data_IF_710849810647
#
_entry.id   IF_710849810647
#
_cell.length_a   1.000
_cell.length_b   1.000
_cell.length_c   1.000
_cell.angle_alpha   90.00
_cell.angle_beta   90.00
_cell.angle_gamma   90.00
#
_symmetry.space_group_name_H-M   'P 1'
#
loop_
_entity.id
_entity.type
_entity.pdbx_description
1 polymer ?
#
# COMPACT_ATOMS: atom_id res chain seq x y z
N UNK A 1 -12.28 18.22 -12.87
CA UNK A 1 -11.61 17.39 -14.21
C UNK A 1 -10.26 17.02 -13.09
N UNK A 2 -10.04 15.15 -13.59
CA UNK A 2 -9.06 15.17 -12.97
C UNK A 2 -8.11 15.39 -13.04
N UNK A 3 -7.05 15.23 -12.36
CA UNK A 3 -5.11 15.46 -12.68
C UNK A 3 -4.85 14.44 -12.36
N UNK A 4 -3.62 13.93 -13.10
CA UNK A 4 -3.04 12.58 -12.67
C UNK A 4 -1.62 13.08 -12.68
N UNK A 5 -0.92 12.34 -11.62
CA UNK A 5 0.20 12.42 -11.14
C UNK A 5 1.40 11.07 -10.96
N UNK A 6 2.36 11.29 -11.28
CA UNK A 6 3.25 9.96 -11.22
C UNK A 6 3.24 9.68 -9.21
N UNK A 7 3.21 8.31 -9.25
CA UNK A 7 3.43 7.90 -7.53
C UNK A 7 4.75 8.09 -7.45
N UNK A 8 5.06 8.66 -6.38
CA UNK A 8 6.62 8.76 -5.92
C UNK A 8 7.20 7.48 -5.00
N UNK A 9 7.60 6.17 -5.52
CA UNK A 9 8.35 5.42 -5.20
C UNK A 9 9.36 5.64 -4.69
N UNK A 10 10.31 6.44 -5.09
CA UNK A 10 10.93 6.96 -3.69
C UNK A 10 10.74 7.46 -1.85
N UNK A 11 9.56 7.86 -2.35
CA UNK A 11 8.94 8.56 -0.76
C UNK A 11 8.24 7.14 -0.60
N UNK A 12 8.06 6.29 -1.01
CA UNK A 12 7.50 5.38 -0.66
C UNK A 12 7.74 3.57 -0.22
N UNK A 13 9.40 4.01 -0.98
CA UNK A 13 10.60 3.02 -0.11
C UNK A 13 11.46 4.23 0.90
N UNK A 14 11.52 5.11 0.79
CA UNK A 14 11.91 5.36 2.36
C UNK A 14 11.40 5.78 3.41
N UNK A 15 9.76 5.78 3.54
CA UNK A 15 8.63 5.37 3.98
C UNK A 15 9.14 4.14 4.75
N UNK A 16 9.02 3.23 3.98
CA UNK A 16 9.27 1.39 4.16
C UNK A 16 10.88 1.55 4.86
N UNK A 17 11.75 2.09 4.65
CA UNK A 17 12.80 2.07 5.17
C UNK A 17 13.08 2.07 6.60
N UNK A 18 11.99 3.17 6.36
CA UNK A 18 12.02 4.54 8.17
C UNK A 18 11.05 3.39 8.94
N UNK A 19 10.60 2.38 8.73
CA UNK A 19 9.41 2.15 9.39
C UNK A 19 8.63 0.58 9.78
N UNK A 20 9.69 -0.08 8.54
CA UNK A 20 9.54 -1.75 8.12
C UNK A 20 9.90 -2.60 9.33
N UNK A 21 10.64 -1.57 10.50
CA UNK A 21 11.00 -2.81 11.78
C UNK A 21 10.67 -2.10 13.28
N UNK A 22 9.48 -0.88 13.07
CA UNK A 22 8.95 -0.33 13.97
C UNK A 22 7.68 0.39 13.61
N UNK A 23 6.98 0.84 14.48
CA UNK A 23 5.33 1.76 14.10
C UNK A 23 5.36 2.97 14.00
N UNK A 24 4.67 3.44 12.70
CA UNK A 24 4.52 4.71 12.96
C UNK A 24 3.39 5.13 13.64
N UNK A 25 3.42 6.18 15.15
CA UNK A 25 2.60 6.53 16.17
C UNK A 25 1.39 7.06 15.12
N UNK A 26 1.37 7.65 14.14
CA UNK A 26 0.29 8.11 13.33
C UNK A 26 -1.01 7.14 12.83
N UNK A 27 -0.38 5.67 13.13
CA UNK A 27 -1.45 4.52 13.06
C UNK A 27 -1.75 3.60 14.05
N UNK A 28 -2.83 3.19 13.98
CA UNK A 28 -2.97 1.94 14.75
C UNK A 28 -2.15 0.64 14.84
N UNK A 29 -1.28 -0.18 15.54
CA UNK A 29 -0.56 -1.38 15.46
C UNK A 29 -1.70 -2.53 15.40
N UNK A 30 -1.98 -2.73 14.40
CA UNK A 30 -2.64 -4.01 14.07
C UNK A 30 -2.32 -5.63 14.30
N UNK A 31 -0.83 -5.37 14.47
CA UNK A 31 -0.43 -6.70 15.37
C UNK A 31 -0.84 -7.90 16.59
N UNK A 32 -1.41 -8.92 16.07
CA UNK A 32 -1.88 -9.69 16.48
C UNK A 32 -3.54 -9.75 16.78
N UNK A 33 -4.06 -8.82 15.84
CA UNK A 33 -5.54 -8.65 15.66
C UNK A 33 -5.59 -8.78 14.31
N UNK A 34 -5.08 -8.63 13.30
CA UNK A 34 -4.50 -8.94 12.14
C UNK A 34 -4.82 -7.61 11.04
N UNK A 35 -4.14 -7.85 9.64
CA UNK A 35 -4.10 -6.34 9.23
C UNK A 35 -3.02 -5.31 9.68
N UNK A 36 -1.93 -5.57 9.86
CA UNK A 36 -0.76 -4.92 9.89
C UNK A 36 -0.09 -5.10 8.74
N UNK A 37 0.10 -6.26 8.17
CA UNK A 37 0.66 -5.84 6.84
C UNK A 37 0.17 -5.17 5.68
N UNK A 38 -0.81 -5.40 5.60
CA UNK A 38 -2.05 -4.56 4.73
C UNK A 38 -1.71 -3.00 5.09
N UNK A 39 -1.80 -2.56 6.23
CA UNK A 39 -1.91 -1.26 7.22
C UNK A 39 -0.28 -0.70 6.80
N UNK A 40 0.65 -1.48 6.47
CA UNK A 40 2.26 -1.15 6.58
C UNK A 40 2.61 -0.88 5.21
N UNK A 41 1.69 -1.50 3.62
CA UNK A 41 2.00 -1.10 2.97
C UNK A 41 1.01 0.29 2.17
N UNK A 42 -0.57 0.22 2.93
CA UNK A 42 -1.14 1.31 2.59
C UNK A 42 -0.18 2.31 2.96
N UNK A 43 0.52 2.49 4.28
CA UNK A 43 1.24 3.60 4.66
C UNK A 43 2.18 3.92 3.78
N UNK A 44 2.77 2.88 2.80
CA UNK A 44 3.99 3.38 1.86
C UNK A 44 3.23 3.86 1.35
N UNK A 45 2.48 3.53 0.16
CA UNK A 45 1.52 3.88 -0.99
C UNK A 45 0.85 5.69 -0.36
N UNK A 46 0.66 5.66 0.96
CA UNK A 46 0.29 6.87 1.04
C UNK A 46 1.60 7.76 1.01
N UNK A 47 2.46 7.43 1.68
CA UNK A 47 3.78 8.57 1.17
C UNK A 47 4.25 9.03 -0.32
N UNK A 48 4.23 7.97 -1.18
CA UNK A 48 4.47 7.93 -2.28
C UNK A 48 3.00 8.86 -3.17
N UNK A 49 1.94 8.57 -2.69
CA UNK A 49 0.33 9.07 -3.56
C UNK A 49 -0.23 10.59 -2.81
N UNK A 50 0.54 10.69 -1.25
CA UNK A 50 -0.47 12.13 -0.65
C UNK A 50 -1.49 12.07 -0.97
N UNK A 51 -2.72 11.36 -1.47
CA UNK A 51 -3.88 11.05 -1.62
C UNK A 51 -4.47 10.21 -1.11
N UNK A 52 -5.92 9.98 -0.25
CA UNK A 52 -6.78 8.97 0.49
C UNK A 52 -7.97 9.15 -0.84
N UNK A 53 -8.76 7.78 -1.12
CA UNK A 53 -10.19 7.91 -1.31
C UNK A 53 -10.92 7.36 -0.11
N UNK A 54 -11.92 8.95 0.21
CA UNK A 54 -12.70 8.74 0.93
C UNK A 54 -14.38 8.09 0.66
N UNK A 55 -14.29 7.33 0.14
CA UNK A 55 -15.77 6.74 -0.63
C UNK A 55 -15.81 5.65 0.57
N UNK A 56 -16.90 5.79 1.15
CA UNK A 56 -17.32 4.60 2.13
C UNK A 56 -17.42 3.31 1.77
N UNK A 57 -17.01 2.38 2.08
CA UNK A 57 -17.03 1.24 1.81
C UNK A 57 -15.86 0.61 1.15
N UNK A 58 -15.86 1.26 -0.30
CA UNK A 58 -15.10 1.20 -1.99
C UNK A 58 -13.92 2.28 -1.60
N UNK A 59 -13.52 2.99 -0.72
CA UNK A 59 -12.60 4.10 -0.69
C UNK A 59 -11.06 2.89 0.11
N UNK A 60 -9.87 4.26 -0.05
CA UNK A 60 -8.86 3.38 0.85
C UNK A 60 -8.52 4.76 1.15
N UNK A 61 -8.51 4.79 2.51
CA UNK A 61 -8.42 6.40 3.55
C UNK A 61 -8.02 5.24 5.30
N UNK A 62 -7.45 5.66 6.00
CA UNK A 62 -7.15 5.90 7.29
C UNK A 62 -7.30 7.38 7.98
N UNK A 63 -8.01 7.52 8.86
CA UNK A 63 -7.93 9.00 9.82
C UNK A 63 -8.12 8.40 11.21
N UNK A 64 -8.52 6.98 12.15
CA UNK A 64 -8.29 6.61 13.10
C UNK A 64 -8.65 5.27 12.83
N UNK A 65 -8.32 4.45 14.11
CA UNK A 65 -8.34 3.17 13.93
C UNK A 65 -9.87 2.45 13.62
N UNK A 66 -10.91 3.56 13.85
CA UNK A 66 -12.49 3.51 14.04
C UNK A 66 -13.31 4.15 12.79
N UNK A 67 -12.40 5.07 12.06
CA UNK A 67 -12.28 5.69 10.65
C UNK A 67 -11.35 5.36 9.75
N UNK A 68 -11.36 4.55 9.09
CA UNK A 68 -10.77 3.91 7.75
C UNK A 68 -11.53 2.98 6.90
N UNK A 69 -11.37 2.87 5.85
CA UNK A 69 -11.23 2.04 4.68
C UNK A 69 -11.28 0.57 5.02
N UNK A 70 -11.96 -0.31 4.40
CA UNK A 70 -11.87 -1.71 4.63
C UNK A 70 -10.34 -2.16 4.00
N UNK A 71 -9.96 -1.42 2.37
CA UNK A 71 -9.03 -1.82 1.67
C UNK A 71 -7.70 -1.12 2.01
N UNK A 72 -7.59 -0.41 3.36
CA UNK A 72 -6.15 0.43 4.35
C UNK A 72 -5.77 -0.76 4.93
N UNK A 73 -6.46 -1.61 5.51
CA UNK A 73 -6.16 -2.89 6.26
C UNK A 73 -6.32 -4.40 5.81
N UNK A 74 -7.38 -4.43 4.98
CA UNK A 74 -7.96 -5.94 4.69
C UNK A 74 -7.19 -6.30 2.99
N UNK A 75 -6.46 -7.23 3.05
CA UNK A 75 -5.35 -8.07 2.03
C UNK A 75 -6.41 -7.97 0.90
N UNK A 76 -7.83 -8.54 1.00
CA UNK A 76 -8.48 -8.82 -0.33
C UNK A 76 -8.74 -7.40 -0.56
N UNK A 77 -9.59 -6.46 0.09
CA UNK A 77 -10.39 -5.02 -0.04
C UNK A 77 -8.93 -4.49 -0.65
N UNK A 78 -7.88 -4.12 -0.22
CA UNK A 78 -6.71 -3.34 -1.18
C UNK A 78 -6.63 -4.34 -2.22
N UNK A 79 -6.82 -5.54 -2.80
CA UNK A 79 -6.53 -5.50 -4.15
C UNK A 79 -7.44 -5.25 -5.17
N UNK A 80 -8.56 -5.41 -4.42
CA UNK A 80 -10.04 -5.38 -5.27
C UNK A 80 -9.84 -3.30 -5.46
N UNK A 81 -9.31 -2.67 -4.01
CA UNK A 81 -9.68 -1.07 -4.33
C UNK A 81 -8.53 -0.63 -5.44
N UNK A 82 -7.69 -1.38 -5.94
CA UNK A 82 -6.71 -1.02 -6.87
C UNK A 82 -6.88 -1.59 -8.56
N UNK A 83 -7.36 -2.95 -8.47
CA UNK A 83 -7.37 -3.57 -9.32
C UNK A 83 -9.41 -3.85 -10.09
N UNK A 84 -10.35 -3.87 -8.97
CA UNK A 84 -11.36 -4.52 -9.24
C UNK A 84 -12.39 -3.43 -9.15
N UNK A 85 -12.37 -2.73 -7.88
CA UNK A 85 -13.79 -1.39 -8.03
C UNK A 85 -12.96 -0.03 -9.28
N UNK A 86 -14.09 -0.39 -10.33
CA UNK A 86 -13.96 0.63 -11.19
C UNK A 86 -14.03 1.96 -10.83
N UNK A 87 -13.44 2.93 -11.39
CA UNK A 87 -13.33 4.37 -10.86
C UNK A 87 -14.93 4.97 -10.53
N UNK A 88 -15.74 4.06 -11.40
CA UNK A 88 -16.80 5.35 -11.30
C UNK A 88 -17.87 4.83 -10.25
N UNK A 89 -17.52 3.36 -9.44
CA UNK A 89 -17.77 3.20 -8.31
C UNK A 89 -17.04 3.84 -7.15
N UNK A 90 -15.82 4.22 -7.29
CA UNK A 90 -15.12 4.99 -6.25
C UNK A 90 -15.87 6.64 -6.60
N UNK A 91 -16.61 6.78 -5.44
CA UNK A 91 -16.97 8.01 -5.31
C UNK A 91 -15.92 8.97 -5.12
N UNK A 92 -15.79 10.60 -5.59
CA UNK A 92 -15.03 11.17 -5.76
C UNK A 92 -14.45 10.92 -7.00
N UNK A 93 -14.69 11.06 -7.78
CA UNK A 93 -14.24 10.20 -9.68
C UNK A 93 -12.94 9.73 -9.39
N UNK A 94 -12.94 8.72 -8.63
CA UNK A 94 -11.86 7.73 -8.84
C UNK A 94 -10.41 8.00 -7.97
N UNK A 95 -10.74 9.12 -7.55
CA UNK A 95 -9.19 10.10 -6.37
C UNK A 95 -8.70 8.53 -5.77
N UNK A 96 -7.43 8.82 -5.82
CA UNK A 96 -6.39 8.41 -5.21
C UNK A 96 -5.63 7.64 -5.86
N UNK A 97 -4.35 7.14 -5.41
CA UNK A 97 -3.21 6.23 -6.11
C UNK A 97 -4.54 4.77 -6.90
N UNK A 98 -3.79 4.31 -7.77
CA UNK A 98 -4.58 3.53 -8.76
C UNK A 98 -3.60 2.51 -9.16
N UNK A 99 -3.82 1.28 -9.66
CA UNK A 99 -2.75 0.35 -10.47
C UNK A 99 -3.53 -0.91 -11.32
N UNK A 100 -2.90 -1.85 -11.51
CA UNK A 100 -3.34 -2.81 -12.02
C UNK A 100 -2.68 -4.17 -11.60
N UNK A 101 -3.28 -5.68 -12.16
CA UNK A 101 -2.69 -6.72 -11.84
C UNK A 101 -1.39 -6.64 -12.66
N UNK A 102 -0.13 -7.26 -12.49
CA UNK A 102 0.92 -7.28 -13.29
C UNK A 102 1.84 -8.83 -12.45
N UNK A 103 2.26 -8.63 -13.58
CA UNK A 103 3.67 -10.34 -13.32
C UNK A 103 4.76 -9.55 -12.76
N UNK A 104 5.52 -10.76 -12.18
CA UNK A 104 6.50 -10.73 -11.75
C UNK A 104 7.75 -9.43 -12.17
N UNK A 105 7.55 -9.62 -13.29
CA UNK A 105 8.43 -9.48 -14.84
C UNK A 105 8.07 -7.33 -14.77
N UNK A 106 6.68 -7.24 -14.58
CA UNK A 106 6.53 -6.03 -14.62
C UNK A 106 6.73 -4.80 -13.22
N UNK A 107 6.62 -5.83 -12.79
CA UNK A 107 6.76 -5.29 -10.95
C UNK A 107 8.01 -4.16 -10.50
N UNK A 108 8.56 -2.79 -9.87
CA UNK A 108 9.39 -2.69 -9.38
C UNK A 108 9.84 -2.07 -8.17
N UNK A 109 10.29 -1.98 -7.41
CA UNK A 109 10.17 -1.38 -6.30
C UNK A 109 9.24 -0.20 -5.87
N UNK A 110 8.75 -0.29 -5.11
CA UNK A 110 7.34 0.35 -4.56
C UNK A 110 6.03 -0.05 -5.06
N UNK A 111 6.21 -0.90 -6.10
CA UNK A 111 4.73 -2.03 -6.30
C UNK A 111 4.36 -2.96 -5.04
N UNK A 112 3.69 -3.91 -5.39
CA UNK A 112 3.09 -4.69 -4.34
C UNK A 112 3.09 -6.17 -4.65
N UNK A 113 3.21 -6.98 -3.81
CA UNK A 113 3.33 -8.75 -3.68
C UNK A 113 2.37 -8.80 -2.42
N UNK A 114 1.39 -9.98 -2.99
CA UNK A 114 0.42 -10.79 -2.32
C UNK A 114 0.55 -11.97 -1.97
N UNK A 115 0.91 -12.55 -0.95
CA UNK A 115 0.85 -14.29 -0.91
C UNK A 115 -0.15 -14.91 -0.54
N UNK A 116 -0.93 -15.87 -1.11
CA UNK A 116 -1.67 -16.87 -0.80
C UNK A 116 -1.47 -18.26 0.02
N UNK A 117 -2.44 -19.10 0.58
CA UNK A 117 -1.96 -19.96 0.93
C UNK A 117 -2.53 -21.27 -0.58
N UNK A 118 -2.55 -22.56 -0.05
CA UNK A 118 -2.69 -23.59 -1.10
C UNK A 118 -3.99 -23.23 -1.48
N UNK A 119 -4.85 -22.78 -0.60
CA UNK A 119 -6.41 -23.09 -0.86
C UNK A 119 -7.06 -21.69 -2.01
N UNK A 120 -5.71 -20.76 -2.17
CA UNK A 120 -5.54 -19.62 -3.03
C UNK A 120 -6.22 -18.37 -1.87
N UNK A 121 -6.37 -18.70 -0.84
CA UNK A 121 -6.57 -17.48 0.16
C UNK A 121 -5.19 -16.73 0.70
N UNK A 122 -5.34 -15.27 -0.06
CA UNK A 122 -4.35 -14.36 0.06
C UNK A 122 -4.78 -13.70 1.61
N UNK A 123 -3.45 -13.58 2.10
CA UNK A 123 -3.26 -13.40 3.69
C UNK A 123 -1.95 -12.62 4.06
N UNK A 124 -1.58 -12.46 2.96
CA UNK A 124 -0.64 -11.28 3.04
C UNK A 124 0.47 -10.25 2.10
N UNK A 125 0.31 -9.01 2.69
CA UNK A 125 0.79 -7.55 1.65
C UNK A 125 1.73 -7.42 1.85
N UNK A 126 2.71 -7.97 1.08
CA UNK A 126 4.48 -7.37 0.79
C UNK A 126 4.68 -6.16 0.42
N UNK A 127 5.66 -4.98 0.49
CA UNK A 127 6.20 -3.79 -0.53
C UNK A 127 7.28 -4.61 -1.20
N UNK A 128 7.42 -4.62 -2.06
CA UNK A 128 8.52 -4.66 -3.44
C UNK A 128 9.78 -3.38 -3.06
N UNK A 129 10.55 -3.33 -2.29
CA UNK A 129 11.69 -2.09 -1.76
C UNK A 129 12.55 -2.70 -2.46
N UNK A 130 13.28 -3.61 -3.14
CA UNK A 130 14.64 -3.81 -4.01
C UNK A 130 14.66 -4.77 -4.91
N UNK A 131 15.10 -4.77 -5.86
CA UNK A 131 15.56 -6.15 -6.80
C UNK A 131 17.22 -5.99 -6.99
N UNK A 132 17.60 -7.59 -6.64
CA UNK A 132 18.98 -7.90 -6.43
C UNK A 132 18.98 -9.04 -7.41
N UNK A 133 19.97 -9.20 -8.07
CA UNK A 133 20.32 -10.26 -9.07
C UNK A 133 18.78 -11.02 -9.27
N UNK A 134 17.96 -10.36 -9.88
CA UNK A 134 16.48 -11.19 -10.51
C UNK A 134 16.02 -11.17 -9.36
N UNK A 135 16.04 -11.14 -8.05
CA UNK A 135 15.51 -11.15 -6.62
C UNK A 135 14.73 -10.38 -6.20
N UNK A 136 13.50 -10.94 -6.39
CA UNK A 136 12.53 -9.37 -5.32
C UNK A 136 13.25 -9.19 -4.12
N UNK A 137 13.54 -8.22 -3.32
CA UNK A 137 13.66 -7.75 -1.75
C UNK A 137 12.44 -7.37 -1.33
N UNK A 138 11.38 -7.47 -0.81
CA UNK A 138 10.19 -7.12 0.09
C UNK A 138 10.54 -6.49 1.59
N UNK A 139 9.55 -5.86 2.27
CA UNK A 139 9.92 -5.50 3.61
C UNK A 139 7.94 -5.21 4.04
N UNK A 140 7.69 -5.40 4.92
CA UNK A 140 6.30 -6.15 5.29
C UNK A 140 5.96 -5.93 7.72
N UNK A 141 5.02 -5.64 7.85
CA UNK A 141 4.71 -6.14 8.93
C UNK A 141 4.08 -7.27 9.19
N UNK A 142 3.83 -7.92 10.62
CA UNK A 142 3.57 -9.44 10.73
C UNK A 142 5.02 -9.94 11.00
N UNK A 143 5.70 -10.38 11.55
CA UNK A 143 6.86 -10.62 11.03
C UNK A 143 7.94 -9.68 11.02
N UNK A 144 8.34 -8.33 11.04
CA UNK A 144 8.98 -7.68 10.40
C UNK A 144 9.98 -7.72 9.92
N UNK A 145 10.07 -7.24 8.86
CA UNK A 145 11.22 -7.83 7.95
C UNK A 145 11.67 -6.23 6.56
N UNK A 146 12.73 -6.18 6.71
CA UNK A 146 13.47 -4.99 5.35
C UNK A 146 14.36 -5.93 4.71
N UNK A 147 13.75 -5.64 3.41
CA UNK A 147 14.19 -6.60 2.50
C UNK A 147 14.85 -7.83 2.46
N UNK A 148 13.78 -8.75 3.17
CA UNK A 148 13.51 -9.76 2.88
C UNK A 148 13.53 -10.63 1.49
N UNK A 149 14.49 -11.42 1.01
CA UNK A 149 14.15 -12.11 -0.47
C UNK A 149 12.77 -12.72 -0.38
N UNK A 150 11.84 -12.17 -1.66
CA UNK A 150 10.64 -13.29 -1.46
C UNK A 150 10.77 -14.58 -1.73
N UNK A 151 11.50 -15.21 -2.21
CA UNK A 151 11.94 -16.63 -2.26
C UNK A 151 11.76 -16.95 -0.96
N UNK A 152 12.50 -16.40 0.27
CA UNK A 152 11.78 -17.15 1.68
C UNK A 152 11.00 -17.62 1.81
N UNK A 153 10.02 -16.96 1.45
CA UNK A 153 8.26 -17.19 1.79
C UNK A 153 7.50 -18.35 0.83
N UNK A 154 7.81 -19.33 1.90
CA UNK A 154 6.31 -20.67 1.67
C UNK A 154 5.17 -20.51 1.29
N UNK A 155 4.92 -19.71 0.30
CA UNK A 155 3.54 -19.33 -0.72
C UNK A 155 3.44 -20.15 -1.94
N UNK A 156 2.51 -20.86 -1.83
CA UNK A 156 2.18 -21.57 -3.49
C UNK A 156 1.99 -20.73 -4.34
N UNK A 157 1.29 -19.58 -4.07
CA UNK A 157 0.43 -18.58 -5.01
C UNK A 157 0.87 -16.79 -4.64
N UNK A 158 1.80 -16.35 -5.67
CA UNK A 158 1.28 -14.65 -5.10
C UNK A 158 1.06 -14.08 -6.79
N UNK A 159 0.04 -13.14 -6.27
CA UNK A 159 0.06 -12.04 -7.37
C UNK A 159 0.77 -10.45 -6.63
N UNK A 160 0.92 -9.60 -7.97
CA UNK A 160 1.86 -8.79 -8.10
C UNK A 160 0.53 -7.49 -8.68
N UNK A 161 0.76 -6.06 -8.03
CA UNK A 161 0.13 -5.14 -8.27
C UNK A 161 1.26 -3.80 -8.48
N UNK A 162 1.05 -3.48 -9.74
CA UNK A 162 1.80 -2.30 -9.55
C UNK A 162 0.94 -1.22 -10.08
N UNK A 163 1.79 0.18 -9.22
CA UNK A 163 0.80 1.07 -8.46
C UNK A 163 1.34 1.85 -9.67
N UNK A 164 0.52 2.37 -10.79
CA UNK A 164 0.67 3.49 -12.26
C UNK A 164 0.41 4.66 -12.19
N UNK A 165 0.16 5.03 -10.87
CA UNK A 165 -0.13 6.69 -10.52
C UNK A 165 -1.10 7.19 -9.29
N UNK A 166 -1.20 8.45 -9.76
CA UNK A 166 -2.28 9.28 -8.35
C UNK A 166 -3.37 10.12 -9.43
N UNK A 167 -4.70 9.91 -9.19
CA UNK A 167 -5.31 10.67 -9.15
C UNK A 167 -5.95 11.52 -8.49
N UNK A 168 -6.24 12.72 -9.08
CA UNK A 168 -6.03 13.83 -7.96
C UNK A 168 -7.24 15.36 -8.12
N UNK A 169 -8.34 15.93 -7.51
CA UNK A 169 -8.93 16.66 -7.78
C UNK A 169 -8.53 18.06 -8.14
N UNK A 170 -6.34 18.46 -7.85
CA UNK A 170 -6.22 20.05 -8.02
C UNK A 170 -4.70 19.02 -7.01
N UNK A 171 -4.02 20.91 -7.12
CA UNK A 171 -2.46 20.84 -6.39
C UNK A 171 -2.95 19.72 -4.96
N UNK A 172 -1.86 18.66 -4.51
CA UNK A 172 -1.59 17.93 -3.45
C UNK A 172 -1.07 18.48 -2.86
N UNK A 173 -0.53 18.97 -1.74
CA UNK A 173 0.85 19.48 -0.95
C UNK A 173 1.30 17.79 -0.63
N UNK A 174 2.63 17.98 -0.44
CA UNK A 174 3.38 17.18 -0.09
C UNK A 174 3.51 16.94 1.19
N UNK A 175 2.77 15.39 1.22
CA UNK A 175 2.31 14.86 2.97
C UNK A 175 3.23 14.08 3.61
N UNK A 176 4.39 14.13 2.69
CA UNK A 176 5.98 12.77 2.70
C UNK A 176 6.50 13.04 4.50
N UNK A 177 6.88 14.66 4.63
CA UNK A 177 7.65 15.21 5.88
C UNK A 177 7.00 14.76 7.19
N UNK A 178 5.66 14.84 6.96
CA UNK A 178 4.77 14.67 8.38
C UNK A 178 4.56 13.11 8.49
N UNK A 179 4.10 12.04 7.35
CA UNK A 179 4.14 10.80 7.56
C UNK A 179 5.53 10.07 7.69
N UNK A 180 6.70 10.48 7.75
CA UNK A 180 8.13 9.94 6.94
C UNK A 180 8.62 10.50 8.73
N UNK A 181 8.41 11.39 9.49
CA UNK A 181 8.33 11.87 10.66
C UNK A 181 7.37 11.53 11.69
N UNK A 182 6.56 10.49 11.37
CA UNK A 182 5.42 10.32 12.52
C UNK A 182 4.76 11.19 12.93
N UNK A 183 4.64 12.60 12.48
CA UNK A 183 4.00 14.18 13.45
C UNK A 183 2.33 14.07 12.79
N UNK A 184 2.29 14.12 11.42
CA UNK A 184 1.45 14.40 10.80
C UNK A 184 0.20 13.59 10.07
N UNK A 185 -0.62 13.35 9.95
CA UNK A 185 -1.45 12.72 9.15
C UNK A 185 -1.82 13.73 7.31
N UNK A 186 -1.72 13.84 6.61
CA UNK A 186 -2.40 14.35 5.04
C UNK A 186 -3.33 15.67 5.48
N UNK A 187 -4.30 15.09 6.39
CA UNK A 187 -5.86 15.86 6.71
C UNK A 187 -6.02 16.19 7.65
N UNK A 188 -5.02 16.10 8.71
CA UNK A 188 -4.90 16.50 10.18
C UNK A 188 -4.08 18.06 10.27
#
# INVERSE_FOLDING_TARGET
MLLYKPYDNDAALAYARRWALSRNPLFYNFSGVGGDCTSFVSQCVLAGSCVMNFTPDFGWYYRSVNDRAPAFTGVEYFWDFFTRVPAFLRANGGIGPFGRAATREEVTPGDVVQLADAAGDFYHTLLITAVREGELLVSAHSNDVYNRPLSEYDAPQKRFLRIEGVACAGMIPSCFAGLYTGRRLPFS
#
